data_IF_292974797014
#
_entry.id   IF_292974797014
#
_cell.length_a   1.000
_cell.length_b   1.000
_cell.length_c   1.000
_cell.angle_alpha   90.00
_cell.angle_beta   90.00
_cell.angle_gamma   90.00
#
_symmetry.space_group_name_H-M   'P 1'
#
loop_
_entity.id
_entity.type
_entity.pdbx_description
1 polymer ?
#
# COMPACT_ATOMS: atom_id res chain seq x y z
N UNK A 1 -9.49 17.50 13.33
CA UNK A 1 -9.31 16.31 12.93
C UNK A 1 -7.94 15.99 12.25
N UNK A 2 -6.78 15.21 12.61
CA UNK A 2 -5.20 15.75 12.20
C UNK A 2 -5.33 14.75 10.61
N UNK A 3 -4.34 14.90 9.88
CA UNK A 3 -3.91 14.67 8.84
C UNK A 3 -4.28 12.71 8.82
N UNK A 4 -3.88 12.10 9.93
CA UNK A 4 -4.23 10.80 10.39
C UNK A 4 -5.86 10.30 10.55
N UNK A 5 -6.28 10.74 11.25
CA UNK A 5 -7.43 10.72 11.56
C UNK A 5 -8.32 10.63 10.26
N UNK A 6 -8.09 11.73 9.31
CA UNK A 6 -8.57 12.01 7.76
C UNK A 6 -8.72 10.60 7.19
N UNK A 7 -7.01 10.47 7.28
CA UNK A 7 -6.74 9.01 6.33
C UNK A 7 -7.44 7.80 7.09
N UNK A 8 -7.21 7.81 8.52
CA UNK A 8 -8.14 6.53 9.00
C UNK A 8 -9.77 6.48 8.64
N UNK A 9 -10.02 7.51 8.66
CA UNK A 9 -11.65 7.68 8.29
C UNK A 9 -11.51 7.29 6.77
N UNK A 10 -10.89 7.64 5.90
CA UNK A 10 -10.43 7.54 4.61
C UNK A 10 -10.44 5.59 4.31
N UNK A 11 -9.72 5.05 5.27
CA UNK A 11 -8.94 3.77 5.21
C UNK A 11 -10.11 2.81 5.31
N UNK A 12 -11.37 2.97 5.84
CA UNK A 12 -12.66 2.41 5.94
C UNK A 12 -13.64 2.32 5.12
N UNK A 13 -13.17 3.45 3.92
CA UNK A 13 -13.89 3.80 2.56
C UNK A 13 -13.36 2.85 1.70
N UNK A 14 -12.08 2.27 1.89
CA UNK A 14 -10.92 1.71 0.45
C UNK A 14 -11.49 0.10 0.42
N UNK A 15 -12.35 0.11 -0.97
CA UNK A 15 -12.35 -1.61 -1.08
C UNK A 15 -10.89 -2.37 -0.32
N UNK A 16 -11.28 -3.58 0.18
CA UNK A 16 -10.26 -4.40 0.44
C UNK A 16 -10.07 -5.37 -0.56
N UNK A 17 -9.14 -5.36 -1.67
CA UNK A 17 -8.63 -6.06 -1.78
C UNK A 17 -7.35 -7.31 -1.81
N UNK A 18 -7.77 -8.61 -2.46
CA UNK A 18 -7.00 -9.75 -1.91
C UNK A 18 -6.56 -10.45 -3.23
N UNK A 19 -4.97 -10.47 -3.35
CA UNK A 19 -4.33 -11.36 -4.50
C UNK A 19 -3.70 -12.55 -3.60
N UNK A 20 -3.38 -13.51 -4.15
CA UNK A 20 -3.14 -14.95 -3.23
C UNK A 20 -3.33 -14.94 -1.78
N UNK A 21 -4.52 -14.77 -1.66
CA UNK A 21 -4.91 -15.12 0.24
C UNK A 21 -4.01 -13.58 0.89
N UNK A 22 -3.54 -12.81 0.26
CA UNK A 22 -3.19 -11.67 0.81
C UNK A 22 -3.76 -10.22 0.86
N UNK A 23 -4.21 -9.27 1.79
CA UNK A 23 -4.61 -7.85 1.55
C UNK A 23 -3.83 -7.01 0.59
N UNK A 24 -3.89 -6.43 -0.39
CA UNK A 24 -2.95 -5.84 -0.77
C UNK A 24 -3.13 -4.32 -1.29
N UNK A 25 -2.63 -3.56 -1.57
CA UNK A 25 -2.90 -2.02 -2.39
C UNK A 25 -2.29 -1.81 -3.23
N UNK A 26 -2.65 -0.76 -4.03
CA UNK A 26 -2.08 0.02 -5.43
C UNK A 26 -1.27 1.39 -5.01
N UNK A 27 -0.33 1.75 -5.67
CA UNK A 27 0.05 3.14 -5.68
C UNK A 27 -0.60 4.41 -5.63
N UNK A 28 -1.76 4.04 -6.58
CA UNK A 28 -3.02 4.95 -6.29
C UNK A 28 -4.20 5.16 -4.93
N UNK A 29 -4.01 3.94 -4.36
CA UNK A 29 -4.26 3.70 -3.50
C UNK A 29 -3.71 4.99 -1.95
N UNK A 30 -2.45 3.83 -2.40
CA UNK A 30 -1.53 4.54 -1.35
C UNK A 30 -1.42 6.21 -1.11
N UNK A 31 -1.36 7.19 -2.48
CA UNK A 31 -1.40 8.00 -3.11
C UNK A 31 -2.78 9.15 -2.16
N UNK A 32 -3.42 8.34 -2.07
CA UNK A 32 -4.61 8.78 -1.57
C UNK A 32 -4.92 9.24 -0.31
N UNK A 33 -4.07 8.13 0.37
CA UNK A 33 -3.79 7.64 1.85
C UNK A 33 -2.91 8.73 2.59
N UNK A 34 -1.11 9.01 1.69
CA UNK A 34 0.09 9.38 1.81
C UNK A 34 0.02 11.04 1.59
N UNK A 35 -0.98 11.76 0.50
CA UNK A 35 -1.25 13.14 -0.03
C UNK A 35 0.49 13.18 -1.00
N UNK A 36 0.40 12.10 -1.48
CA UNK A 36 2.22 11.99 -2.58
C UNK A 36 1.21 11.86 -3.84
N UNK A 37 2.16 11.95 -5.05
CA UNK A 37 2.43 11.85 -6.34
C UNK A 37 2.77 9.78 -6.35
N UNK A 38 1.59 9.42 -7.49
CA UNK A 38 2.26 8.05 -7.42
C UNK A 38 3.76 7.86 -8.18
N UNK A 39 3.78 8.96 -8.91
CA UNK A 39 5.48 8.70 -9.70
C UNK A 39 5.96 8.65 -8.45
N UNK A 40 6.41 9.51 -7.24
CA UNK A 40 7.14 9.38 -6.00
C UNK A 40 7.19 8.29 -5.42
N UNK A 41 5.87 7.63 -4.68
CA UNK A 41 5.51 6.51 -4.51
C UNK A 41 6.33 5.50 -5.50
N UNK A 42 6.37 5.76 -6.57
CA UNK A 42 6.88 4.23 -7.62
C UNK A 42 8.02 4.56 -7.30
N UNK A 43 8.66 5.57 -7.51
CA UNK A 43 10.29 5.81 -7.20
C UNK A 43 10.93 5.02 -6.15
N UNK A 44 10.07 6.02 -5.23
CA UNK A 44 10.44 5.09 -3.64
C UNK A 44 10.62 3.69 -3.70
N UNK A 45 9.94 3.14 -4.51
CA UNK A 45 9.76 1.45 -4.45
C UNK A 45 10.71 0.97 -5.04
N UNK A 46 11.25 1.70 -6.47
CA UNK A 46 12.67 2.01 -7.53
C UNK A 46 13.65 1.94 -6.76
N UNK A 47 14.19 2.87 -6.22
CA UNK A 47 14.94 2.83 -5.75
C UNK A 47 15.80 2.19 -4.75
N UNK A 48 14.17 1.65 -3.66
CA UNK A 48 14.67 0.35 -2.69
C UNK A 48 13.97 -0.82 -3.10
N UNK A 49 13.91 -1.09 -4.38
CA UNK A 49 13.34 -2.33 -4.51
C UNK A 49 14.05 -3.76 -3.92
N UNK A 50 15.68 -3.76 -3.86
CA UNK A 50 16.20 -4.43 -3.34
C UNK A 50 15.75 -5.01 -1.72
N UNK A 51 15.06 -3.97 -1.08
CA UNK A 51 14.42 -4.67 0.24
C UNK A 51 13.09 -5.25 -0.05
N UNK A 52 12.30 -5.26 -1.42
CA UNK A 52 11.09 -5.94 -1.41
C UNK A 52 11.15 -7.67 -2.00
N UNK A 53 10.46 -8.39 -1.75
CA UNK A 53 10.44 -9.83 -2.22
C UNK A 53 8.91 -10.03 -2.82
N UNK A 54 9.46 -10.42 -4.06
CA UNK A 54 7.85 -10.63 -4.67
C UNK A 54 7.44 -12.08 -4.31
N UNK A 55 6.27 -11.81 -4.43
CA UNK A 55 5.33 -12.89 -3.64
C UNK A 55 4.80 -12.75 -2.48
N UNK A 56 5.66 -12.02 -0.90
CA UNK A 56 5.54 -11.69 -0.13
C UNK A 56 5.34 -9.99 -0.03
N UNK A 57 5.99 -9.14 -0.27
CA UNK A 57 5.71 -7.85 0.05
C UNK A 57 5.22 -7.33 -1.74
N UNK A 58 5.31 -8.02 -2.54
CA UNK A 58 4.68 -7.17 -3.42
C UNK A 58 4.80 -8.71 -4.50
N UNK A 59 3.63 -7.60 -6.09
CA UNK A 59 3.17 -8.75 -6.73
C UNK A 59 3.30 -7.55 -8.41
N UNK A 60 3.36 -8.33 -9.42
CA UNK A 60 3.17 -7.56 -10.54
C UNK A 60 2.47 -8.24 -11.32
N UNK A 61 0.90 -7.81 -11.50
CA UNK A 61 -0.19 -8.09 -12.76
C UNK A 61 0.28 -7.83 -14.06
N UNK A 62 0.42 -8.57 -15.17
CA UNK A 62 0.89 -7.93 -16.24
C UNK A 62 -0.59 -8.50 -17.25
N UNK A 63 -0.92 -7.90 -18.47
CA UNK A 63 -1.79 -8.17 -19.34
C UNK A 63 -3.13 -7.74 -18.58
N UNK A 64 -4.19 -8.14 -19.44
CA UNK A 64 -5.95 -7.87 -19.16
C UNK A 64 -6.42 -9.41 -18.61
N UNK A 65 -5.41 -10.35 -18.93
CA UNK A 65 -6.15 -11.60 -18.25
C UNK A 65 -5.93 -11.52 -16.25
N UNK A 66 -4.86 -11.19 -15.80
CA UNK A 66 -4.85 -11.02 -14.75
C UNK A 66 -5.18 -10.00 -13.84
N UNK A 67 -5.13 -8.58 -14.80
CA UNK A 67 -5.77 -7.60 -14.17
C UNK A 67 -7.43 -7.25 -14.03
N UNK A 68 -7.76 -8.23 -14.91
CA UNK A 68 -9.55 -8.63 -15.18
C UNK A 68 -10.16 -8.77 -13.85
N UNK A 69 -9.00 -9.84 -12.64
CA UNK A 69 -9.34 -10.89 -11.67
C UNK A 69 -9.33 -9.81 -10.54
N UNK A 70 -9.58 -9.09 -10.72
CA UNK A 70 -9.15 -7.21 -9.55
C UNK A 70 -10.80 -7.06 -9.51
N UNK A 71 -11.61 -6.39 -8.05
CA UNK A 71 -12.51 -5.88 -8.52
C UNK A 71 -12.21 -5.12 -9.61
N UNK A 72 -13.86 -4.66 -10.11
CA UNK A 72 -13.88 -3.59 -11.11
C UNK A 72 -13.64 -2.65 -10.37
N UNK A 73 -13.06 -1.48 -11.32
CA UNK A 73 -12.67 -0.24 -10.71
C UNK A 73 -11.42 0.26 -9.74
N UNK A 74 -10.45 -1.26 -9.93
CA UNK A 74 -9.35 -1.67 -9.15
C UNK A 74 -8.16 -0.70 -10.23
N UNK A 75 -8.60 -0.78 -10.92
CA UNK A 75 -7.22 0.06 -12.31
C UNK A 75 -8.08 -0.09 -13.57
N UNK A 76 -7.44 1.13 -14.02
CA UNK A 76 -7.48 2.07 -15.70
C UNK A 76 -8.04 0.88 -16.95
N UNK A 77 -8.94 1.22 -17.43
CA UNK A 77 -9.06 0.15 -18.33
C UNK A 77 -7.79 -0.01 -19.49
N UNK A 78 -7.32 1.12 -19.34
CA UNK A 78 -6.11 0.94 -20.48
C UNK A 78 -4.91 0.40 -19.80
N UNK A 79 -4.67 0.09 -18.40
CA UNK A 79 -3.63 -0.32 -17.83
C UNK A 79 -3.54 -1.53 -18.76
N UNK A 80 -1.73 -1.70 -18.79
CA UNK A 80 -1.20 -3.22 -19.28
C UNK A 80 -0.32 -3.72 -18.34
N UNK A 81 -0.42 -3.03 -16.86
CA UNK A 81 0.50 -3.84 -15.92
C UNK A 81 -0.16 -3.20 -14.45
N UNK A 82 -0.09 -3.25 -13.39
CA UNK A 82 -0.37 -2.77 -11.88
C UNK A 82 0.67 -3.85 -11.29
N UNK A 83 1.07 -2.73 -10.15
CA UNK A 83 1.74 -2.86 -8.94
C UNK A 83 0.86 -3.24 -7.70
N UNK A 84 1.02 -4.52 -7.23
CA UNK A 84 0.30 -4.49 -5.66
C UNK A 84 1.22 -4.77 -4.80
N UNK A 85 1.11 -3.70 -3.37
CA UNK A 85 1.81 -4.11 -2.40
C UNK A 85 1.04 -4.27 -1.46
N UNK A 86 1.36 -5.50 -0.65
CA UNK A 86 0.87 -6.37 0.65
C UNK A 86 0.95 -5.45 1.42
N UNK A 87 0.98 -6.04 3.12
CA UNK A 87 0.90 -5.75 4.31
C UNK A 87 2.26 -5.36 4.51
N UNK A 88 2.82 -6.16 4.16
CA UNK A 88 4.66 -6.20 4.77
C UNK A 88 5.04 -5.01 3.50
N UNK A 89 5.04 -4.99 2.39
CA UNK A 89 5.52 -4.38 1.10
C UNK A 89 5.33 -2.86 1.91
N UNK A 90 3.62 -2.39 2.47
CA UNK A 90 3.45 -1.33 2.99
C UNK A 90 4.68 -0.67 4.18
N UNK A 91 4.52 -1.75 5.05
CA UNK A 91 5.38 -1.53 6.25
C UNK A 91 6.98 -0.60 5.80
N UNK A 92 7.45 -1.79 4.55
CA UNK A 92 8.91 -0.96 4.03
C UNK A 92 8.54 0.07 3.21
N UNK A 93 7.50 0.28 2.17
CA UNK A 93 7.25 1.77 2.07
C UNK A 93 7.33 2.57 2.51
N UNK A 94 6.23 2.62 3.86
CA UNK A 94 6.16 3.64 4.88
C UNK A 94 7.11 3.98 5.60
N UNK A 95 8.62 2.99 5.74
CA UNK A 95 9.68 3.46 6.20
C UNK A 95 10.91 4.40 5.29
N UNK A 96 10.38 4.10 4.02
CA UNK A 96 11.24 5.01 2.94
C UNK A 96 10.28 6.30 2.67
N UNK A 97 8.99 6.15 2.93
CA UNK A 97 8.20 7.48 2.50
C UNK A 97 8.34 8.63 3.94
N UNK A 98 8.48 8.16 4.91
CA UNK A 98 8.62 9.25 6.21
C UNK A 98 8.16 10.56 6.17
N UNK A 99 6.87 10.70 5.58
CA UNK A 99 5.96 11.99 5.83
C UNK A 99 4.60 11.71 6.85
N UNK A 100 4.24 12.44 7.37
CA UNK A 100 3.56 12.50 8.66
C UNK A 100 2.45 11.22 9.04
N UNK A 101 1.58 11.40 7.51
CA UNK A 101 0.85 10.01 8.24
C UNK A 101 1.58 8.44 8.23
N UNK A 102 3.29 8.22 7.34
CA UNK A 102 4.00 7.22 7.73
C UNK A 102 4.77 7.25 9.01
N UNK A 103 4.82 8.28 9.51
CA UNK A 103 5.38 8.72 11.15
C UNK A 103 4.59 8.27 12.07
N UNK A 104 2.74 8.40 11.47
CA UNK A 104 2.25 8.00 13.03
C UNK A 104 1.41 6.69 13.23
N UNK A 105 1.80 5.69 11.34
CA UNK A 105 1.57 4.77 11.49
C UNK A 105 2.87 3.77 11.89
N UNK A 106 3.79 4.12 12.02
CA UNK A 106 4.84 3.73 12.71
C UNK A 106 4.99 3.69 14.28
N UNK A 107 4.52 4.78 14.55
CA UNK A 107 4.27 4.98 16.43
C UNK A 107 2.96 3.96 16.61
N UNK A 108 2.09 3.90 15.92
CA UNK A 108 0.73 3.07 16.06
C UNK A 108 1.47 1.83 16.17
N UNK A 109 2.26 0.89 15.59
CA UNK A 109 2.67 -0.04 15.03
C UNK A 109 3.71 -0.74 16.77
N UNK A 110 4.59 0.52 16.63
CA UNK A 110 5.51 0.42 17.75
C UNK A 110 4.67 0.31 19.28
N UNK A 111 3.44 1.07 19.11
CA UNK A 111 2.30 0.95 20.21
C UNK A 111 2.23 -0.36 20.12
N UNK A 112 1.81 -0.65 19.34
CA UNK A 112 0.81 -2.11 19.97
C UNK A 112 2.09 -2.94 19.86
N UNK A 113 3.05 -3.33 19.49
CA UNK A 113 3.80 -4.67 19.89
C UNK A 113 4.79 -4.12 21.67
N UNK A 114 4.86 -3.07 21.83
CA UNK A 114 5.33 -2.55 23.04
C UNK A 114 4.54 -2.71 24.38
N UNK A 115 3.15 -3.10 23.90
CA UNK A 115 1.89 -2.16 24.95
C UNK A 115 1.43 -3.67 25.08
N UNK A 116 2.03 -5.03 24.50
CA UNK A 116 0.94 -5.96 24.38
C UNK A 116 0.11 -6.62 23.71
N UNK A 117 -0.45 -5.35 23.12
CA UNK A 117 -1.96 -5.75 22.18
C UNK A 117 -1.32 -6.37 20.78
N UNK A 118 -1.12 -7.71 20.87
CA UNK A 118 -0.80 -8.35 19.67
C UNK A 118 -1.42 -8.23 18.47
N UNK A 119 -0.59 -7.61 17.16
CA UNK A 119 -1.34 -7.66 16.24
C UNK A 119 -2.28 -8.39 15.67
#
# INVERSE_FOLDING_TARGET
MTEYEQAKGFLNNFPVIEWEGKRVVTFAMIKKLHNRTEKTIGENYRNHKDKFKYGVDTFLLKGKKELNLLPKGTVDSRANQLRLITESGYLILIKIMRDPLAWETQKEIIANYFNGRGL
#
